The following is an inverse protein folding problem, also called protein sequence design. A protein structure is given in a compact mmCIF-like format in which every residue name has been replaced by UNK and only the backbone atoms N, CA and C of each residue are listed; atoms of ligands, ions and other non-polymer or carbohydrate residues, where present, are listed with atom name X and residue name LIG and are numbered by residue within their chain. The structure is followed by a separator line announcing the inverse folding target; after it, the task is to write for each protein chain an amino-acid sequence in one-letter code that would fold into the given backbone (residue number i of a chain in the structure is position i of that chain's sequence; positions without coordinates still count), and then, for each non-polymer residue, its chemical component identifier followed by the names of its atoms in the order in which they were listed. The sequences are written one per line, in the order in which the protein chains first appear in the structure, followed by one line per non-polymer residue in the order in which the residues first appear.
data_IF_038370905108
#
_entry.id   IF_038370905108
#
_cell.length_a   1.000
_cell.length_b   1.000
_cell.length_c   1.000
_cell.angle_alpha   90.00
_cell.angle_beta   90.00
_cell.angle_gamma   90.00
#
_symmetry.space_group_name_H-M   'P 1'
#
loop_
_entity.id
_entity.type
_entity.pdbx_description
1 polymer ?
#
# COMPACT_ATOMS: atom_id res chain seq x y z
N UNK A 1 5.80 -8.39 6.54
CA UNK A 1 4.17 -7.88 6.95
C UNK A 1 3.32 -8.16 5.06
N UNK A 2 2.68 -9.03 5.68
CA UNK A 2 1.47 -9.86 4.40
C UNK A 2 -0.18 -8.88 4.38
N UNK A 3 -0.18 -8.12 4.91
CA UNK A 3 -1.00 -7.14 4.95
C UNK A 3 -2.25 -6.92 3.61
N UNK A 4 -2.85 -7.89 3.50
CA UNK A 4 -3.74 -7.88 2.01
C UNK A 4 -5.09 -8.19 2.56
N UNK A 5 -5.99 -8.44 1.53
CA UNK A 5 -7.28 -8.76 1.40
C UNK A 5 -7.59 -10.44 1.58
N UNK A 6 -6.65 -10.90 0.91
CA UNK A 6 -6.27 -12.30 0.90
C UNK A 6 -6.06 -13.29 2.50
N UNK A 7 -5.74 -12.37 3.26
CA UNK A 7 -5.29 -12.38 4.74
C UNK A 7 -6.45 -12.24 5.44
N UNK A 8 -7.62 -11.90 5.27
CA UNK A 8 -8.73 -11.37 6.03
C UNK A 8 -9.66 -12.34 5.71
N UNK A 9 -10.11 -12.64 6.86
CA UNK A 9 -11.84 -12.98 6.70
C UNK A 9 -12.84 -11.89 7.47
N UNK A 10 -13.45 -11.91 6.48
CA UNK A 10 -14.73 -10.79 7.08
C UNK A 10 -16.32 -11.45 7.06
N UNK A 11 -16.79 -11.34 8.23
CA UNK A 11 -17.90 -12.50 8.69
C UNK A 11 -18.91 -11.16 9.16
N UNK A 12 -19.53 -10.21 8.47
CA UNK A 12 -20.70 -9.08 9.19
C UNK A 12 -20.17 -8.42 9.68
N UNK A 13 -19.62 -8.06 10.85
CA UNK A 13 -19.26 -6.30 11.15
C UNK A 13 -17.47 -7.36 11.73
N UNK A 14 -17.47 -9.09 12.24
CA UNK A 14 -16.38 -9.48 12.39
C UNK A 14 -14.98 -9.49 11.20
N UNK A 15 -13.74 -8.99 12.02
CA UNK A 15 -12.59 -8.77 10.90
C UNK A 15 -11.92 -9.86 11.43
N UNK A 16 -11.05 -10.95 11.13
CA UNK A 16 -9.71 -11.87 11.72
C UNK A 16 -8.89 -11.41 10.16
N UNK A 17 -7.73 -11.24 10.78
CA UNK A 17 -6.32 -11.03 9.92
C UNK A 17 -5.39 -12.56 10.44
N UNK A 18 -4.91 -12.89 9.30
CA UNK A 18 -3.89 -14.22 9.29
C UNK A 18 -2.53 -13.56 8.65
N UNK A 19 -2.15 -14.92 9.23
CA UNK A 19 -0.40 -14.31 8.31
C UNK A 19 0.45 -13.63 9.17
N UNK A 20 0.23 -13.08 10.54
CA UNK A 20 1.10 -11.92 11.43
C UNK A 20 2.76 -12.46 11.65
N UNK A 21 3.25 -13.66 10.58
CA UNK A 21 4.19 -14.24 11.28
C UNK A 21 5.83 -12.99 10.62
N UNK A 22 5.71 -12.51 9.94
CA UNK A 22 6.48 -11.21 9.43
C UNK A 22 5.84 -9.89 9.28
N UNK A 23 6.02 -9.35 10.90
CA UNK A 23 6.09 -8.35 11.05
C UNK A 23 7.26 -7.18 10.92
N UNK A 24 6.99 -6.01 10.69
CA UNK A 24 8.02 -4.97 10.65
C UNK A 24 8.00 -3.40 10.86
N UNK A 25 8.76 -2.81 11.74
CA UNK A 25 8.20 -1.69 11.54
C UNK A 25 9.10 -0.64 10.42
N UNK A 26 7.92 0.13 9.98
CA UNK A 26 7.69 1.59 8.91
C UNK A 26 7.14 2.50 8.75
N UNK A 27 6.81 3.96 8.07
CA UNK A 27 6.36 4.29 8.60
C UNK A 27 5.03 4.19 8.04
N UNK A 28 3.66 4.62 8.55
CA UNK A 28 2.57 4.07 8.86
C UNK A 28 1.70 4.09 6.98
N UNK A 29 2.34 5.06 6.41
CA UNK A 29 1.96 4.80 4.91
C UNK A 29 2.30 3.31 3.98
N UNK A 30 3.04 2.85 4.82
CA UNK A 30 4.01 1.89 4.13
C UNK A 30 2.57 0.64 4.11
N UNK A 31 2.16 0.70 5.68
CA UNK A 31 0.58 -0.91 5.51
C UNK A 31 -0.01 -0.24 4.66
N UNK A 32 -1.08 0.98 5.01
CA UNK A 32 -1.42 1.58 3.87
C UNK A 32 -1.31 1.31 2.14
N UNK A 33 0.20 1.06 1.56
CA UNK A 33 0.52 1.26 0.51
C UNK A 33 0.61 -0.42 -0.12
N UNK A 34 1.02 -1.24 0.86
CA UNK A 34 1.06 -2.21 0.83
C UNK A 34 -0.50 -2.58 0.29
N UNK A 35 -1.33 -2.69 1.26
CA UNK A 35 -3.10 -2.99 1.51
C UNK A 35 -3.49 -2.52 -0.31
N UNK A 36 -3.68 -1.16 -0.77
CA UNK A 36 -4.10 -1.31 -1.77
C UNK A 36 -3.50 -1.60 -3.08
N UNK A 37 -2.08 -1.29 -3.27
CA UNK A 37 -1.70 -2.50 -4.33
C UNK A 37 -1.88 -3.50 -4.66
N UNK A 38 -1.69 -4.73 -3.44
CA UNK A 38 -2.31 -5.86 -3.52
C UNK A 38 -3.57 -6.29 -3.56
N UNK A 39 -4.35 -5.51 -2.38
CA UNK A 39 -5.51 -6.09 -2.42
C UNK A 39 -6.87 -5.60 -3.53
N UNK A 40 -6.57 -4.15 -4.01
CA UNK A 40 -7.07 -3.62 -4.84
C UNK A 40 -7.19 -3.50 -6.65
N UNK A 41 -7.77 -3.64 -7.69
CA UNK A 41 -7.41 -3.30 -9.20
C UNK A 41 -7.07 -1.59 -8.94
N UNK A 42 -6.22 -1.52 -9.91
CA UNK A 42 -6.00 -0.20 -10.38
C UNK A 42 -7.44 1.01 -10.26
N UNK A 43 -7.94 0.68 -10.89
CA UNK A 43 -9.42 1.62 -11.12
C UNK A 43 -10.27 1.62 -9.39
N UNK A 44 -9.80 0.77 -8.67
CA UNK A 44 -10.65 1.03 -7.33
C UNK A 44 -9.41 1.53 -6.34
N UNK A 45 -8.52 1.79 -6.61
CA UNK A 45 -7.51 2.59 -5.92
C UNK A 45 -7.58 3.39 -6.17
N UNK A 46 -7.51 4.06 -7.35
CA UNK A 46 -7.68 5.85 -7.68
C UNK A 46 -8.87 6.05 -7.45
N UNK A 47 -10.02 5.32 -7.96
CA UNK A 47 -10.99 5.71 -6.97
C UNK A 47 -11.86 5.67 -5.57
N UNK A 48 -10.68 5.18 -4.94
CA UNK A 48 -11.43 5.34 -3.04
C UNK A 48 -10.03 5.53 -2.73
N UNK A 49 -8.54 5.87 -3.01
CA UNK A 49 -7.00 6.14 -2.43
C UNK A 49 -7.39 7.34 -1.37
N UNK A 50 -8.12 8.49 -1.87
CA UNK A 50 -8.33 9.47 -0.69
C UNK A 50 -9.13 9.26 0.23
N UNK A 51 -10.19 8.76 0.17
CA UNK A 51 -10.92 7.99 1.07
C UNK A 51 -10.81 7.50 2.07
N UNK A 52 -10.10 6.36 1.75
CA UNK A 52 -8.93 5.17 2.39
C UNK A 52 -7.84 5.76 3.20
N UNK A 53 -7.24 6.68 3.00
CA UNK A 53 -6.33 7.43 3.22
C UNK A 53 -6.69 8.24 4.46
N UNK A 54 -7.84 8.99 4.08
CA UNK A 54 -8.18 9.79 5.05
C UNK A 54 -9.25 8.90 6.39
N UNK A 55 -9.71 7.75 5.91
CA UNK A 55 -9.86 6.87 6.88
C UNK A 55 -9.09 6.95 7.73
N UNK A 56 -7.84 6.02 7.08
CA UNK A 56 -6.68 5.28 7.98
C UNK A 56 -6.20 6.43 8.57
N UNK A 57 -5.91 8.09 8.57
CA UNK A 57 -5.37 8.54 9.16
C UNK A 57 -6.25 9.28 10.33
N UNK A 58 -7.52 8.96 10.37
CA UNK A 58 -8.57 9.20 11.15
C UNK A 58 -8.66 7.83 12.14
N UNK A 59 -8.51 6.84 11.84
CA UNK A 59 -8.16 5.92 12.78
C UNK A 59 -6.84 6.07 13.47
N UNK A 60 -6.07 6.17 13.13
CA UNK A 60 -4.36 6.33 13.91
C UNK A 60 -4.26 7.51 14.69
N UNK A 61 -5.31 9.05 14.26
CA UNK A 61 -5.21 9.96 15.52
C UNK A 61 -6.23 9.21 16.40
N UNK A 62 -7.30 8.81 16.17
CA UNK A 62 -8.23 8.45 17.00
C UNK A 62 -7.80 7.34 18.31
N UNK A 63 -6.91 6.61 17.99
CA UNK A 63 -5.99 5.70 18.53
C UNK A 63 -4.73 6.36 19.29
N UNK A 64 -4.22 7.97 19.00
CA UNK A 64 -3.68 8.58 19.68
C UNK A 64 -1.95 8.44 19.16
N UNK A 65 -2.28 8.19 17.78
CA UNK A 65 -0.80 7.98 17.15
C UNK A 65 -0.80 9.58 16.27
N UNK A 66 -0.21 10.55 16.54
CA UNK A 66 0.14 11.71 16.30
C UNK A 66 0.55 11.48 14.65
N UNK A 67 -0.18 11.45 13.69
CA UNK A 67 1.07 11.96 12.07
C UNK A 67 -0.16 12.73 11.06
N UNK A 68 0.93 13.54 10.57
CA UNK A 68 0.23 14.24 9.48
C UNK A 68 -0.34 13.96 8.64
N UNK A 69 -1.26 14.42 8.13
CA UNK A 69 -2.17 13.90 7.11
C UNK A 69 -1.34 13.77 5.26
N UNK A 70 -0.84 15.25 5.40
CA UNK A 70 0.25 15.27 3.84
C UNK A 70 1.32 14.23 4.16
N UNK A 71 2.16 14.20 5.40
CA UNK A 71 3.11 12.93 5.70
C UNK A 71 2.97 11.82 5.65
N UNK A 72 1.32 11.33 6.03
CA UNK A 72 0.96 10.28 5.81
C UNK A 72 0.77 9.87 4.14
N UNK A 73 0.60 10.63 3.75
CA UNK A 73 0.51 10.75 1.91
C UNK A 73 1.44 10.50 1.09
N UNK A 74 2.87 11.68 2.14
CA UNK A 74 4.30 10.99 1.30
C UNK A 74 4.96 10.02 1.85
N UNK A 75 4.68 9.71 2.70
CA UNK A 75 5.05 8.32 3.12
C UNK A 75 4.35 6.92 2.10
N UNK A 76 3.14 7.16 1.81
CA UNK A 76 2.13 6.13 1.21
C UNK A 76 2.80 6.27 -0.40
N UNK A 77 3.10 7.45 -0.86
CA UNK A 77 3.65 7.65 -1.94
C UNK A 77 4.96 6.86 -2.07
N UNK A 78 5.85 6.92 -1.20
CA UNK A 78 7.22 6.83 -0.88
C UNK A 78 7.49 5.07 -0.88
N UNK A 79 6.23 4.52 -0.28
CA UNK A 79 6.44 3.13 -0.17
C UNK A 79 5.36 2.49 -1.79
N UNK A 80 5.29 3.11 -2.46
CA UNK A 80 4.51 2.60 -4.33
C UNK A 80 6.00 1.39 -4.66
N UNK A 81 7.16 2.07 -5.06
CA UNK A 81 7.84 1.67 -5.47
C UNK A 81 8.57 0.83 -4.97
N UNK A 82 8.64 0.23 -3.32
CA UNK A 82 9.29 -0.97 -2.75
C UNK A 82 8.55 -1.87 -3.03
N UNK A 83 6.64 -1.71 -3.25
CA UNK A 83 5.57 -2.49 -3.88
C UNK A 83 6.05 -3.47 -5.03
N UNK A 84 6.56 -2.36 -6.05
CA UNK A 84 7.27 -3.44 -7.37
C UNK A 84 8.04 -4.56 -7.47
N UNK A 85 9.25 -4.46 -5.77
CA UNK A 85 10.13 -5.18 -5.86
C UNK A 85 8.84 -6.48 -5.36
N UNK A 86 8.32 -6.49 -4.67
CA UNK A 86 7.19 -7.87 -4.20
C UNK A 86 6.68 -8.37 -5.98
N UNK A 87 6.38 -7.29 -6.84
CA UNK A 87 5.37 -8.01 -7.89
C UNK A 87 6.58 -8.83 -8.39
N UNK A 88 7.94 -8.16 -8.43
CA UNK A 88 9.31 -9.16 -9.48
C UNK A 88 9.44 -10.50 -8.63
N UNK A 89 9.45 -10.28 -7.06
CA UNK A 89 9.48 -11.48 -6.43
C UNK A 89 8.59 -12.64 -7.18
N UNK A 90 7.14 -12.19 -6.71
CA UNK A 90 6.01 -13.56 -6.76
C UNK A 90 6.08 -14.15 -8.34
N UNK A 91 6.57 -12.62 -9.70
CA UNK A 91 6.79 -13.15 -11.18
C UNK A 91 7.81 -14.12 -10.56
N UNK A 92 8.96 -14.47 -10.03
CA UNK A 92 9.95 -14.97 -10.11
C UNK A 92 10.01 -16.40 -9.29
N UNK A 93 8.85 -16.55 -8.25
CA UNK A 93 8.98 -17.88 -7.62
C UNK A 93 7.11 -18.13 -8.03
N UNK A 94 6.31 -18.20 -8.83
CA UNK A 94 5.96 -18.93 -9.34
C UNK A 94 4.35 -19.07 -10.13
N UNK A 95 3.89 -17.65 -9.24
CA UNK A 95 2.56 -17.44 -9.57
C UNK A 95 2.57 -16.30 -10.95
N UNK A 96 2.65 -16.79 -11.64
CA UNK A 96 2.63 -15.69 -12.89
C UNK A 96 1.75 -14.60 -13.43
N UNK A 97 0.76 -15.26 -13.09
CA UNK A 97 -0.61 -14.38 -13.48
C UNK A 97 -0.85 -13.49 -12.64
N UNK A 98 -0.56 -13.45 -10.68
CA UNK A 98 -0.68 -13.26 -10.03
C UNK A 98 0.27 -12.10 -10.10
N UNK A 99 1.50 -12.57 -9.89
CA UNK A 99 2.89 -12.22 -10.09
C UNK A 99 2.85 -10.46 -11.18
N UNK A 100 1.94 -10.69 -12.57
CA UNK A 100 1.57 -9.74 -13.65
C UNK A 100 0.84 -8.89 -12.81
N UNK A 101 -0.51 -9.55 -12.06
CA UNK A 101 -1.72 -8.68 -11.85
C UNK A 101 -0.75 -7.44 -10.35
N UNK A 102 -0.21 -7.89 -10.09
CA UNK A 102 0.42 -7.38 -8.75
C UNK A 102 1.57 -6.01 -9.59
N UNK A 103 2.45 -6.45 -10.42
CA UNK A 103 2.91 -5.35 -11.11
C UNK A 103 2.35 -4.29 -11.95
N UNK A 104 1.01 -5.22 -12.75
CA UNK A 104 0.01 -3.90 -13.20
C UNK A 104 -0.24 -3.00 -12.51
N UNK A 105 -0.60 -3.10 -11.38
CA UNK A 105 -1.03 -2.53 -9.51
C UNK A 105 0.06 -1.57 -9.58
N UNK A 106 1.37 -2.52 -9.00
CA UNK A 106 2.31 -1.47 -8.79
C UNK A 106 2.28 -0.71 -9.78
N UNK A 107 2.77 -0.82 -10.82
CA UNK A 107 2.86 0.46 -11.75
C UNK A 107 2.03 1.42 -12.22
N UNK A 108 0.84 1.00 -12.31
CA UNK A 108 -0.29 2.30 -11.96
C UNK A 108 -0.17 3.14 -10.98
N UNK A 109 -0.26 2.65 -9.80
CA UNK A 109 0.48 3.30 -8.52
C UNK A 109 1.10 4.36 -8.62
N UNK A 110 2.66 3.87 -9.49
CA UNK A 110 3.68 4.75 -9.20
C UNK A 110 3.71 5.44 -10.30
N UNK A 111 2.85 4.96 -11.66
CA UNK A 111 2.55 6.53 -12.46
C UNK A 111 1.91 7.13 -12.18
N UNK A 112 0.82 7.20 -11.48
CA UNK A 112 0.08 8.51 -10.76
C UNK A 112 0.66 8.98 -9.96
N UNK A 113 1.38 8.75 -9.12
CA UNK A 113 1.87 9.36 -8.45
C UNK A 113 3.98 9.72 -8.52
N UNK A 114 4.31 9.41 -9.85
CA UNK A 114 5.22 9.65 -10.65
C UNK A 114 5.86 11.19 -10.00
N UNK A 115 5.03 12.13 -10.34
CA UNK A 115 6.02 13.66 -10.21
C UNK A 115 6.13 14.01 -8.88
N UNK A 116 5.68 12.65 -7.59
CA UNK A 116 6.03 13.49 -6.64
C UNK A 116 7.31 12.81 -6.44
N UNK A 117 7.71 11.18 -6.65
CA UNK A 117 8.43 10.14 -6.50
C UNK A 117 9.52 10.97 -6.62
N UNK A 118 9.27 11.15 -8.58
CA UNK A 118 10.80 12.01 -9.02
C UNK A 118 11.54 13.21 -8.11
N UNK A 119 10.60 14.22 -7.64
CA UNK A 119 10.89 15.12 -7.09
C UNK A 119 11.77 14.72 -6.12
N UNK A 120 11.97 13.49 -5.57
CA UNK A 120 12.74 13.33 -3.91
C UNK A 120 13.75 12.72 -4.74
N UNK A 121 14.60 12.61 -5.98
CA UNK A 121 15.96 12.47 -6.72
C UNK A 121 16.28 13.28 -7.33
N UNK A 122 15.49 14.56 -7.05
CA UNK A 122 15.92 15.49 -7.73
C UNK A 122 16.43 16.39 -6.83
N UNK A 123 15.96 16.31 -5.52
CA UNK A 123 16.39 17.36 -4.79
C UNK A 123 17.78 16.88 -4.22
N UNK A 124 18.33 16.00 -4.53
CA UNK A 124 19.67 15.28 -3.55
C UNK A 124 20.83 15.68 -4.35
N UNK A 125 20.69 16.24 -5.76
CA UNK A 125 21.68 16.90 -6.15
C UNK A 125 22.25 18.12 -6.08
#
# INVERSE_FOLDING_TARGET
MDFRLDNMRIDGDDLMLFDWGECSLAAPGFDLAYFLITSLTTRNRRTWEGTLLDTYHRVLTTNGIQYDRDELFNSYRLALPPGFYLAALVLTRGHQDYGMTLAQRSLGAIDDHLPFILKQFGNTS
#
